data_IF_257174151159
#
_entry.id   IF_257174151159
#
_cell.length_a   1.000
_cell.length_b   1.000
_cell.length_c   1.000
_cell.angle_alpha   90.00
_cell.angle_beta   90.00
_cell.angle_gamma   90.00
#
_symmetry.space_group_name_H-M   'P 1'
#
loop_
_entity.id
_entity.type
_entity.pdbx_description
1 polymer ?
#
# COMPACT_ATOMS: atom_id res chain seq x y z
N UNK A 1 -26.43 -9.78 33.06
CA UNK A 1 -25.60 -11.12 32.77
C UNK A 1 -23.94 -10.44 31.81
N UNK A 2 -24.35 -10.27 30.87
CA UNK A 2 -23.08 -10.34 29.68
C UNK A 2 -22.34 -8.60 29.87
N UNK A 3 -23.28 -7.69 30.35
CA UNK A 3 -22.55 -6.79 30.26
C UNK A 3 -21.22 -6.70 31.36
N UNK A 4 -22.17 -7.07 32.74
CA UNK A 4 -21.71 -7.05 34.20
C UNK A 4 -20.15 -8.57 34.00
N UNK A 5 -20.03 -9.53 33.39
CA UNK A 5 -19.25 -10.20 32.72
C UNK A 5 -18.13 -9.31 32.27
N UNK A 6 -18.67 -8.77 30.70
CA UNK A 6 -17.58 -7.52 30.07
C UNK A 6 -17.00 -6.19 31.00
N UNK A 7 -17.90 -5.79 32.34
CA UNK A 7 -16.99 -4.95 33.05
C UNK A 7 -15.90 -5.89 34.06
N UNK A 8 -16.67 -7.00 34.26
CA UNK A 8 -15.24 -7.68 35.28
C UNK A 8 -14.00 -8.37 34.23
N UNK A 9 -14.34 -8.53 33.37
CA UNK A 9 -13.38 -9.04 32.06
C UNK A 9 -12.57 -7.56 31.75
N UNK A 10 -12.99 -6.31 31.92
CA UNK A 10 -12.03 -5.55 31.45
C UNK A 10 -11.48 -4.62 32.57
N UNK A 11 -12.02 -4.67 33.77
CA UNK A 11 -11.44 -4.51 35.34
C UNK A 11 -10.03 -5.24 35.18
N UNK A 12 -10.28 -6.72 34.95
CA UNK A 12 -8.92 -7.27 34.97
C UNK A 12 -7.99 -7.01 34.14
N UNK A 13 -8.09 -6.89 32.75
CA UNK A 13 -7.59 -6.23 32.23
C UNK A 13 -6.86 -4.88 31.98
N UNK A 14 -7.46 -4.02 32.59
CA UNK A 14 -7.16 -2.45 33.53
C UNK A 14 -6.03 -2.72 34.32
N UNK A 15 -6.25 -3.72 35.62
CA UNK A 15 -5.26 -4.57 36.79
C UNK A 15 -3.82 -4.80 36.15
N UNK A 16 -3.92 -5.76 34.86
CA UNK A 16 -2.89 -6.18 34.28
C UNK A 16 -1.86 -4.82 33.62
N UNK A 17 -2.85 -3.90 32.55
CA UNK A 17 -2.50 -3.04 31.98
C UNK A 17 -1.28 -1.95 32.91
N UNK A 18 -2.32 -1.85 34.31
CA UNK A 18 -1.52 -0.31 34.58
C UNK A 18 -0.34 -1.15 35.78
N UNK A 19 -0.15 -2.05 35.61
CA UNK A 19 1.15 -2.83 36.25
C UNK A 19 2.49 -3.42 35.01
N UNK A 20 1.85 -2.89 33.87
CA UNK A 20 2.76 -3.04 32.60
C UNK A 20 3.91 -1.67 32.54
N UNK A 21 5.45 -2.12 32.33
CA UNK A 21 5.97 -1.35 32.01
C UNK A 21 6.23 -0.52 30.65
N UNK A 22 5.20 -1.25 29.70
CA UNK A 22 5.28 -0.99 28.33
C UNK A 22 3.99 -1.64 27.78
N UNK A 23 3.12 -0.36 27.34
CA UNK A 23 2.17 -0.17 27.11
C UNK A 23 1.78 0.85 25.71
N UNK A 24 1.16 -0.33 24.44
CA UNK A 24 1.08 0.27 23.45
C UNK A 24 -0.83 0.30 22.97
N UNK A 25 -1.35 1.05 22.33
CA UNK A 25 -2.70 1.21 22.29
C UNK A 25 -3.21 1.04 20.43
N UNK A 26 -3.90 0.16 20.27
CA UNK A 26 -4.25 -0.13 18.87
C UNK A 26 -5.70 -0.02 18.69
N UNK A 27 -5.91 1.14 18.01
CA UNK A 27 -7.42 1.75 17.68
C UNK A 27 -7.43 0.90 15.90
N UNK A 28 -9.09 0.24 15.67
CA UNK A 28 -9.41 0.50 14.41
C UNK A 28 -11.05 0.51 14.06
N UNK A 29 -11.20 1.19 13.21
CA UNK A 29 -12.69 1.48 12.68
C UNK A 29 -13.69 0.08 12.20
N UNK A 30 -15.04 0.08 12.92
CA UNK A 30 -15.44 -0.72 12.64
C UNK A 30 -16.95 -0.58 12.70
N UNK A 31 -17.94 -0.83 11.35
CA UNK A 31 -19.10 -0.81 10.91
C UNK A 31 -20.12 -1.35 12.18
N UNK A 32 -20.82 -0.94 12.83
CA UNK A 32 -21.68 -2.00 13.29
C UNK A 32 -22.92 -2.23 12.84
N UNK A 33 -23.86 -3.01 12.68
CA UNK A 33 -24.83 -3.83 12.28
C UNK A 33 -26.04 -2.35 11.93
N UNK A 34 -26.12 -1.23 12.30
CA UNK A 34 -26.49 -0.03 12.16
C UNK A 34 -25.63 0.72 10.83
N UNK A 35 -24.58 0.54 10.20
CA UNK A 35 -23.44 1.31 9.57
C UNK A 35 -23.35 2.36 10.44
N UNK A 36 -23.14 2.36 11.50
CA UNK A 36 -22.38 3.77 12.39
C UNK A 36 -21.20 3.12 12.55
N UNK A 37 -20.03 3.82 12.11
CA UNK A 37 -18.99 3.86 12.51
C UNK A 37 -18.34 3.63 13.90
N UNK A 38 -17.29 2.88 14.70
CA UNK A 38 -17.40 2.47 15.71
C UNK A 38 -15.83 2.24 15.82
N UNK A 39 -14.91 3.02 16.66
CA UNK A 39 -13.52 2.47 17.33
C UNK A 39 -13.51 0.99 18.26
N UNK A 40 -12.95 -0.19 17.90
CA UNK A 40 -12.31 -0.80 18.45
C UNK A 40 -10.96 -0.87 18.78
N UNK A 41 -10.51 -0.54 20.35
CA UNK A 41 -9.48 -0.39 20.88
C UNK A 41 -9.44 -1.38 21.84
N UNK A 42 -7.86 -1.66 20.99
CA UNK A 42 -7.47 -3.26 21.76
C UNK A 42 -6.08 -2.70 22.45
N UNK A 43 -5.86 -3.26 23.56
CA UNK A 43 -4.18 -2.55 24.54
C UNK A 43 -3.10 -3.47 24.09
N UNK A 44 -2.23 -3.32 23.49
CA UNK A 44 -1.24 -4.16 23.95
C UNK A 44 -0.14 -4.13 24.52
N UNK A 45 0.37 -4.69 25.72
CA UNK A 45 1.06 -4.74 26.85
C UNK A 45 2.14 -5.93 27.03
N UNK A 46 3.27 -5.49 27.90
CA UNK A 46 4.15 -6.56 28.25
C UNK A 46 3.67 -7.07 29.36
N UNK A 47 3.27 -8.39 29.86
CA UNK A 47 2.66 -8.68 30.95
C UNK A 47 3.72 -9.18 31.90
N UNK A 48 3.49 -8.62 33.03
CA UNK A 48 4.66 -8.29 34.03
C UNK A 48 5.40 -10.01 34.54
N UNK A 49 4.20 -10.81 34.75
CA UNK A 49 3.79 -11.77 35.24
C UNK A 49 4.61 -12.77 34.38
N UNK A 50 4.51 -12.61 32.89
CA UNK A 50 5.06 -14.19 31.69
C UNK A 50 5.93 -13.15 30.89
N UNK A 51 6.22 -12.04 31.14
CA UNK A 51 7.09 -11.28 30.12
C UNK A 51 7.31 -10.98 28.64
N UNK A 52 5.77 -11.52 28.15
CA UNK A 52 5.13 -11.39 26.93
C UNK A 52 4.62 -10.53 26.38
N UNK A 53 4.87 -10.07 25.39
CA UNK A 53 3.77 -8.61 24.77
C UNK A 53 2.00 -9.69 24.17
N UNK A 54 1.53 -9.18 24.97
CA UNK A 54 -0.19 -9.14 25.09
C UNK A 54 -1.32 -8.42 24.12
N UNK A 55 -2.38 -9.11 23.68
CA UNK A 55 -3.14 -8.29 22.88
C UNK A 55 -4.48 -8.72 23.87
N UNK A 56 -4.72 -7.77 24.03
CA UNK A 56 -6.28 -7.41 25.05
C UNK A 56 -6.96 -6.72 24.08
N UNK A 57 -8.57 -7.04 23.76
CA UNK A 57 -9.98 -6.07 23.84
C UNK A 57 -10.33 -5.16 24.92
N UNK A 58 -10.41 -3.95 24.61
CA UNK A 58 -10.50 -3.12 25.69
C UNK A 58 -11.95 -2.76 25.85
N UNK A 59 -12.86 -2.32 24.67
CA UNK A 59 -13.65 -1.75 24.40
C UNK A 59 -14.14 -1.33 22.90
N UNK A 60 -15.25 -1.61 22.55
CA UNK A 60 -15.74 -0.61 21.59
C UNK A 60 -16.13 0.41 21.79
N UNK A 61 -15.93 1.70 21.39
CA UNK A 61 -16.64 2.54 21.96
C UNK A 61 -17.54 3.53 20.49
N UNK A 62 -18.76 3.90 21.16
CA UNK A 62 -20.26 4.11 20.23
C UNK A 62 -19.17 5.46 19.91
N UNK A 63 -19.21 5.78 18.83
CA UNK A 63 -18.96 7.26 18.02
C UNK A 63 -20.50 7.54 18.03
N UNK A 64 -21.10 7.36 19.13
CA UNK A 64 -21.91 8.69 19.66
C UNK A 64 -20.70 9.55 19.29
N UNK A 65 -21.16 10.61 18.29
CA UNK A 65 -20.30 11.81 18.30
C UNK A 65 -21.21 12.84 19.93
N UNK A 66 -20.42 12.52 20.80
CA UNK A 66 -20.58 12.83 21.90
C UNK A 66 -20.11 14.29 22.07
N UNK A 67 -20.95 14.93 21.44
CA UNK A 67 -21.35 16.90 21.16
C UNK A 67 -20.35 17.06 20.44
N UNK A 68 -20.66 18.28 19.83
CA UNK A 68 -19.79 19.20 18.68
C UNK A 68 -18.77 20.16 19.66
N UNK A 69 -18.93 19.62 20.96
CA UNK A 69 -18.13 20.65 22.02
C UNK A 69 -17.20 19.48 23.61
N UNK A 70 -17.17 18.43 23.20
CA UNK A 70 -16.24 17.48 23.89
C UNK A 70 -14.71 18.28 24.62
N UNK A 71 -15.11 19.18 25.34
CA UNK A 71 -14.07 19.99 25.85
C UNK A 71 -12.56 19.31 25.54
N UNK A 72 -12.61 18.02 26.10
CA UNK A 72 -11.45 16.57 26.04
C UNK A 72 -11.02 16.78 25.13
N UNK A 73 -11.97 16.51 23.67
CA UNK A 73 -11.39 16.04 22.71
C UNK A 73 -10.50 17.42 21.78
N UNK A 74 -11.37 18.95 22.37
CA UNK A 74 -11.20 19.98 21.78
C UNK A 74 -9.57 20.34 22.16
N UNK A 75 -9.38 20.18 23.65
CA UNK A 75 -8.16 20.54 24.51
C UNK A 75 -7.34 19.54 23.80
N UNK A 76 -7.71 18.06 23.39
CA UNK A 76 -6.26 17.56 23.00
C UNK A 76 -5.75 18.00 21.61
N UNK A 77 -6.97 18.35 20.96
CA UNK A 77 -7.24 19.25 19.33
C UNK A 77 -6.37 20.62 19.46
N UNK A 78 -6.38 20.96 20.35
CA UNK A 78 -4.94 22.20 20.41
C UNK A 78 -4.12 22.01 20.85
N UNK A 79 -3.97 21.21 22.00
CA UNK A 79 -2.81 20.98 22.13
C UNK A 79 -1.86 19.83 21.14
N UNK A 80 -2.29 19.34 20.49
CA UNK A 80 -1.45 18.22 19.16
C UNK A 80 -1.36 19.26 17.99
N UNK A 81 -2.74 20.32 17.94
CA UNK A 81 -2.20 20.84 16.76
C UNK A 81 -1.87 22.15 16.53
N UNK A 82 -0.37 21.91 15.61
CA UNK A 82 0.24 23.21 15.58
C UNK A 82 -0.03 22.79 13.84
N UNK A 83 0.60 24.44 13.12
CA UNK A 83 0.19 24.07 11.78
C UNK A 83 1.53 23.34 11.52
N UNK A 84 2.58 22.78 11.94
CA UNK A 84 3.84 22.12 11.28
C UNK A 84 3.18 20.87 10.91
N UNK A 85 2.60 20.31 12.49
CA UNK A 85 2.30 19.12 12.33
C UNK A 85 0.87 18.51 11.44
N UNK A 86 -0.18 19.82 11.20
CA UNK A 86 -1.07 19.39 10.23
C UNK A 86 -0.77 20.10 9.18
N UNK A 87 0.56 20.45 8.18
CA UNK A 87 0.77 20.45 6.93
C UNK A 87 1.51 19.41 7.07
N UNK A 88 2.02 18.53 7.74
CA UNK A 88 2.69 17.34 7.73
C UNK A 88 1.45 16.03 7.57
N UNK A 89 0.12 15.86 8.38
CA UNK A 89 -0.84 15.14 8.42
C UNK A 89 -1.55 15.41 6.98
N UNK A 90 -1.71 16.62 6.61
CA UNK A 90 -2.52 16.99 5.08
C UNK A 90 -1.15 16.56 3.76
N UNK A 91 -0.33 16.83 4.16
CA UNK A 91 1.05 16.27 2.98
C UNK A 91 0.66 14.78 3.06
N UNK A 92 0.77 14.02 4.13
CA UNK A 92 0.95 12.47 3.84
C UNK A 92 -0.33 12.07 3.84
N UNK A 93 -1.92 12.75 3.93
CA UNK A 93 -2.71 11.97 3.56
C UNK A 93 -2.62 12.32 1.88
N UNK A 94 -2.29 13.23 0.90
CA UNK A 94 -2.68 13.43 -0.72
C UNK A 94 -1.20 12.09 -0.69
N UNK A 95 -0.09 11.61 -0.08
CA UNK A 95 1.20 10.71 -0.58
C UNK A 95 1.44 9.30 -0.44
N UNK A 96 0.17 9.30 0.71
CA UNK A 96 -0.14 7.70 1.28
C UNK A 96 -0.61 6.74 0.68
N UNK A 97 -1.98 7.17 -0.53
CA UNK A 97 -2.93 6.50 -1.68
C UNK A 97 -1.90 6.10 -2.66
N UNK A 98 -0.75 7.35 -3.05
CA UNK A 98 0.31 6.92 -4.50
C UNK A 98 1.04 5.63 -3.54
N UNK A 99 1.69 6.16 -2.81
CA UNK A 99 2.29 4.84 -1.41
C UNK A 99 1.78 3.73 -1.57
N UNK A 100 0.48 3.44 -1.31
CA UNK A 100 -0.56 2.54 -1.03
C UNK A 100 -0.41 1.60 -2.35
N UNK A 101 -0.60 2.33 -3.55
CA UNK A 101 -0.69 1.58 -4.48
C UNK A 101 0.65 1.23 -4.88
N UNK A 102 1.43 1.94 -4.81
CA UNK A 102 2.73 1.14 -5.22
C UNK A 102 2.98 -0.35 -4.26
N UNK A 103 2.94 -0.13 -2.99
CA UNK A 103 3.11 -1.08 -2.01
C UNK A 103 2.02 -2.46 -2.21
N UNK A 104 1.36 -2.32 -3.14
CA UNK A 104 0.11 -3.21 -3.48
C UNK A 104 0.57 -4.00 -4.60
N UNK A 105 1.30 -3.55 -5.62
CA UNK A 105 2.04 -3.99 -6.46
C UNK A 105 3.36 -4.93 -6.14
N UNK A 106 3.45 -4.80 -4.67
CA UNK A 106 4.57 -5.92 -4.15
C UNK A 106 4.00 -6.54 -3.16
N UNK A 107 2.89 -6.52 -2.56
CA UNK A 107 1.98 -7.76 -1.89
C UNK A 107 2.18 -8.64 -2.17
N UNK A 108 2.66 -9.88 -1.55
CA UNK A 108 1.99 -11.54 -1.60
C UNK A 108 0.74 -12.16 -1.89
N UNK A 109 0.61 -12.92 -3.34
CA UNK A 109 -0.40 -13.11 -3.99
C UNK A 109 -0.50 -12.21 -5.23
N UNK A 110 -0.66 -11.05 -5.36
CA UNK A 110 -0.93 -10.54 -6.42
C UNK A 110 0.28 -10.05 -7.31
N UNK A 111 1.60 -10.44 -6.64
CA UNK A 111 2.37 -9.48 -7.71
C UNK A 111 2.54 -10.20 -9.49
N UNK A 112 2.89 -9.24 -10.18
CA UNK A 112 2.58 -9.39 -11.86
C UNK A 112 4.04 -8.49 -11.50
N UNK A 113 5.41 -9.27 -12.32
CA UNK A 113 6.32 -8.72 -12.45
C UNK A 113 6.86 -7.79 -13.64
N UNK A 114 5.38 -7.91 -14.87
CA UNK A 114 5.74 -6.82 -15.88
C UNK A 114 4.27 -5.80 -15.63
N UNK A 115 4.07 -5.43 -14.27
CA UNK A 115 2.96 -4.63 -14.00
C UNK A 115 3.93 -3.60 -12.78
N UNK A 116 4.99 -4.32 -12.33
CA UNK A 116 6.00 -3.22 -11.49
C UNK A 116 6.02 -1.95 -11.79
N UNK A 117 6.72 -1.88 -13.16
CA UNK A 117 7.13 -1.09 -13.69
C UNK A 117 6.57 0.34 -13.84
N UNK A 118 5.08 -0.15 -14.67
CA UNK A 118 3.70 0.85 -14.68
C UNK A 118 3.54 1.15 -13.38
N UNK A 119 3.21 0.45 -12.20
CA UNK A 119 3.21 0.57 -11.06
C UNK A 119 4.34 1.88 -10.43
N UNK A 120 5.42 1.81 -10.86
CA UNK A 120 6.33 2.90 -10.20
C UNK A 120 6.16 4.10 -11.01
N UNK A 121 5.97 3.93 -12.39
CA UNK A 121 5.91 5.09 -13.41
C UNK A 121 4.76 5.74 -12.63
N UNK A 122 3.35 5.27 -12.87
CA UNK A 122 2.17 5.65 -12.23
C UNK A 122 2.21 6.42 -10.77
N UNK A 123 3.25 5.86 -9.76
CA UNK A 123 3.75 6.24 -8.77
C UNK A 123 4.18 7.92 -8.69
N UNK A 124 5.55 7.64 -9.25
CA UNK A 124 6.23 8.72 -9.77
C UNK A 124 5.31 9.84 -10.26
N UNK A 125 4.33 9.71 -11.27
CA UNK A 125 3.28 10.98 -11.37
C UNK A 125 2.59 11.34 -10.89
N UNK A 126 2.28 10.69 -10.55
CA UNK A 126 1.41 11.06 -8.99
C UNK A 126 1.96 12.08 -8.05
N UNK A 127 3.00 11.59 -7.35
CA UNK A 127 3.99 12.16 -6.27
C UNK A 127 4.17 13.85 -7.21
N UNK A 128 4.89 14.02 -8.38
CA UNK A 128 5.10 14.79 -8.94
C UNK A 128 3.61 16.00 -9.07
N UNK A 129 2.63 15.51 -9.56
CA UNK A 129 1.25 15.91 -9.83
C UNK A 129 0.65 16.49 -8.36
N UNK A 130 1.00 15.56 -7.16
CA UNK A 130 0.90 16.25 -5.66
C UNK A 130 1.80 17.34 -5.18
N UNK A 131 3.03 17.64 -5.82
CA UNK A 131 3.76 18.65 -5.44
C UNK A 131 3.19 20.23 -6.70
N UNK A 132 2.99 19.78 -7.49
CA UNK A 132 2.27 20.94 -8.90
C UNK A 132 0.86 21.14 -8.15
N UNK A 133 -0.21 21.03 -7.74
CA UNK A 133 -1.90 20.86 -7.28
C UNK A 133 -0.96 21.71 -6.26
N UNK A 134 -0.28 21.04 -5.05
CA UNK A 134 -0.18 22.05 -3.48
C UNK A 134 -1.83 21.50 -2.91
N UNK A 135 -2.57 20.66 -3.01
CA UNK A 135 -4.30 20.35 -2.76
C UNK A 135 -3.88 20.01 -1.20
N UNK A 136 -2.85 19.78 -0.60
CA UNK A 136 -2.67 19.03 1.12
C UNK A 136 -2.78 21.15 2.07
N UNK A 137 -2.14 21.78 0.81
CA UNK A 137 -2.57 23.11 1.23
C UNK A 137 -3.96 24.23 1.20
N UNK A 138 -4.21 23.62 -0.01
CA UNK A 138 -5.73 24.23 0.14
C UNK A 138 -6.64 23.52 0.72
N UNK A 139 -6.57 22.29 1.20
CA UNK A 139 -7.76 21.19 1.92
C UNK A 139 -7.51 21.75 3.37
N UNK A 140 -6.11 22.48 4.10
CA UNK A 140 -5.48 23.07 5.32
C UNK A 140 -6.47 24.13 5.28
N UNK A 141 -6.37 25.00 4.21
CA UNK A 141 -7.15 26.36 4.16
C UNK A 141 -8.29 25.92 4.66
N UNK A 142 -9.12 25.33 3.69
CA UNK A 142 -10.49 24.95 3.54
C UNK A 142 -10.66 24.79 5.52
N UNK A 143 -10.12 23.52 5.94
CA UNK A 143 -10.15 23.40 7.08
C UNK A 143 -9.74 23.93 8.57
N UNK A 144 -9.41 24.97 7.80
CA UNK A 144 -9.20 26.44 9.49
C UNK A 144 -9.87 27.28 9.13
N UNK A 145 -10.94 27.54 7.95
CA UNK A 145 -11.89 28.91 8.04
C UNK A 145 -12.97 28.35 9.20
N UNK A 146 -13.76 29.52 9.35
CA UNK A 146 -15.05 29.44 9.91
C UNK A 146 -16.11 28.22 10.76
N UNK A 147 -16.18 27.56 9.50
CA UNK A 147 -16.85 26.59 8.83
C UNK A 147 -16.07 25.10 9.07
N UNK A 148 -14.75 25.07 9.10
CA UNK A 148 -13.74 24.19 8.78
C UNK A 148 -14.09 23.42 9.96
N UNK A 149 -13.31 22.02 9.73
CA UNK A 149 -13.23 20.93 10.79
C UNK A 149 -12.39 21.60 11.81
N UNK A 150 -11.38 22.47 11.64
CA UNK A 150 -10.19 22.78 12.63
C UNK A 150 -10.81 24.16 12.99
N UNK A 151 -11.77 24.59 12.49
CA UNK A 151 -11.98 26.25 13.57
C UNK A 151 -12.11 25.95 14.68
N UNK A 152 -12.10 25.44 15.34
CA UNK A 152 -11.98 24.98 17.14
C UNK A 152 -10.86 25.28 17.45
N UNK A 153 -9.72 25.22 16.64
CA UNK A 153 -8.37 25.12 16.96
C UNK A 153 -7.50 26.78 17.12
N UNK A 154 -8.32 27.54 16.83
CA UNK A 154 -8.36 29.12 16.49
C UNK A 154 -6.71 28.95 16.01
N UNK A 155 -6.33 28.22 14.76
CA UNK A 155 -5.10 28.48 14.55
C UNK A 155 -5.48 29.19 12.95
N UNK A 156 -4.17 29.92 12.76
CA UNK A 156 -4.46 30.51 11.36
C UNK A 156 -3.24 30.36 10.32
N UNK A 157 -3.55 30.17 9.14
CA UNK A 157 -2.60 30.39 8.34
C UNK A 157 -1.36 32.16 8.17
N UNK A 158 -0.46 31.64 8.53
CA UNK A 158 0.60 32.85 8.07
C UNK A 158 0.95 32.90 6.66
N UNK A 159 1.16 33.87 5.96
CA UNK A 159 1.84 33.64 4.45
C UNK A 159 3.31 32.75 4.67
N UNK A 160 4.05 33.08 5.81
CA UNK A 160 5.15 31.99 6.15
C UNK A 160 4.67 30.70 5.96
N UNK A 161 3.57 30.29 6.73
CA UNK A 161 3.04 29.04 6.96
C UNK A 161 3.06 28.29 6.04
N UNK A 162 1.90 28.78 4.99
CA UNK A 162 1.55 28.57 3.42
C UNK A 162 3.71 28.21 3.07
N UNK A 163 4.36 29.12 2.96
CA UNK A 163 5.22 29.03 2.28
C UNK A 163 6.34 27.96 2.99
N UNK A 164 6.28 27.30 4.17
CA UNK A 164 6.12 26.54 4.66
C UNK A 164 6.19 25.07 4.18
N UNK A 165 4.62 24.71 3.93
CA UNK A 165 3.67 23.46 3.27
C UNK A 165 4.62 23.27 2.09
N UNK A 166 4.28 24.43 1.42
CA UNK A 166 4.76 23.90 -0.21
C UNK A 166 6.02 23.82 -0.47
N UNK A 167 7.13 24.60 0.52
CA UNK A 167 8.53 24.04 0.56
C UNK A 167 8.45 22.65 0.69
N UNK A 168 7.43 22.20 2.31
CA UNK A 168 7.75 20.58 2.31
C UNK A 168 7.11 19.80 1.37
N UNK A 169 6.23 20.37 0.89
CA UNK A 169 5.99 19.75 -0.22
C UNK A 169 6.67 18.83 -1.49
N UNK A 170 7.09 19.91 -1.70
CA UNK A 170 8.08 19.92 -3.00
C UNK A 170 9.26 19.29 -2.82
N UNK A 171 9.75 19.61 -1.05
CA UNK A 171 11.13 19.08 -1.08
C UNK A 171 10.81 16.95 -0.58
N UNK A 172 9.71 17.11 -0.28
CA UNK A 172 9.24 15.72 0.08
C UNK A 172 9.11 15.01 -1.14
N UNK A 173 8.41 15.35 -1.88
CA UNK A 173 8.00 14.81 -3.01
C UNK A 173 9.32 14.30 -4.00
N UNK A 174 9.77 15.57 -4.05
CA UNK A 174 11.60 15.33 -4.91
C UNK A 174 12.72 14.12 -4.48
N UNK A 175 12.79 14.45 -2.89
CA UNK A 175 13.19 13.26 -2.23
C UNK A 175 12.75 11.68 -2.04
N UNK A 176 11.60 11.61 -2.28
CA UNK A 176 11.02 10.67 -2.11
C UNK A 176 10.75 10.05 -3.65
N UNK A 177 10.08 10.74 -4.78
CA UNK A 177 10.52 9.92 -6.33
C UNK A 177 12.01 9.46 -6.63
N UNK A 178 12.95 10.57 -5.97
CA UNK A 178 14.03 9.95 -5.96
C UNK A 178 14.61 8.90 -5.48
N UNK A 179 14.28 8.22 -4.13
CA UNK A 179 14.37 7.06 -3.44
C UNK A 179 14.12 6.22 -4.07
N UNK A 180 12.58 6.85 -4.82
CA UNK A 180 12.00 5.08 -5.50
C UNK A 180 12.51 5.22 -6.72
N UNK A 181 12.82 5.91 -7.68
CA UNK A 181 14.11 5.91 -9.18
C UNK A 181 15.20 4.90 -8.15
N UNK A 182 16.05 5.33 -7.07
CA UNK A 182 17.35 5.57 -6.94
C UNK A 182 16.66 3.66 -6.73
N UNK A 183 15.79 2.96 -5.86
CA UNK A 183 15.76 1.99 -5.65
C UNK A 183 15.57 0.50 -6.93
N UNK A 184 15.31 1.34 -7.52
CA UNK A 184 14.81 0.16 -8.57
C UNK A 184 15.37 0.14 -9.60
N UNK A 185 16.05 1.82 -10.04
CA UNK A 185 17.24 1.83 -11.21
C UNK A 185 17.68 0.67 -12.07
N UNK A 186 18.84 -0.31 -10.95
CA UNK A 186 18.99 -1.40 -11.73
C UNK A 186 18.16 -2.57 -11.63
N UNK A 187 16.96 -2.69 -10.89
CA UNK A 187 16.25 -3.52 -10.88
C UNK A 187 15.30 -3.95 -11.95
N UNK A 188 14.87 -2.40 -12.18
CA UNK A 188 13.91 -1.97 -13.63
C UNK A 188 13.71 -2.80 -15.12
N UNK A 189 15.14 -3.19 -15.39
CA UNK A 189 15.04 -3.33 -16.42
C UNK A 189 15.21 -4.98 -16.48
N UNK A 190 15.07 -5.86 -15.12
CA UNK A 190 14.86 -6.99 -15.05
C UNK A 190 13.52 -7.26 -14.94
N UNK A 191 12.58 -6.48 -14.01
CA UNK A 191 11.09 -6.73 -14.38
C UNK A 191 9.97 -5.88 -15.23
N UNK A 192 10.77 -5.15 -16.58
CA UNK A 192 10.51 -5.15 -17.49
C UNK A 192 10.89 -6.61 -18.36
N UNK A 193 12.09 -7.08 -18.40
CA UNK A 193 12.36 -8.40 -18.86
C UNK A 193 11.21 -9.53 -18.67
N UNK A 194 10.48 -9.23 -17.50
CA UNK A 194 9.29 -10.52 -17.64
C UNK A 194 7.99 -9.94 -18.59
N UNK A 195 7.88 -8.99 -18.96
CA UNK A 195 6.78 -8.60 -20.01
C UNK A 195 7.25 -10.06 -20.78
N UNK A 196 8.07 -10.93 -21.34
CA UNK A 196 8.13 -11.38 -22.34
C UNK A 196 7.49 -12.73 -21.79
N UNK A 197 6.89 -12.89 -20.69
CA UNK A 197 6.32 -14.24 -20.31
C UNK A 197 4.80 -14.04 -20.63
N UNK A 198 4.09 -12.68 -21.12
CA UNK A 198 3.07 -12.27 -21.66
C UNK A 198 2.57 -13.53 -22.80
N UNK A 199 1.54 -14.30 -22.94
CA UNK A 199 1.31 -14.63 -24.35
C UNK A 199 1.17 -13.86 -25.55
N UNK A 200 0.31 -12.48 -25.36
CA UNK A 200 -0.32 -11.61 -25.93
C UNK A 200 1.07 -10.80 -26.82
N UNK A 201 2.13 -10.67 -26.04
CA UNK A 201 2.86 -10.25 -26.83
C UNK A 201 3.92 -10.76 -28.21
N UNK A 202 3.85 -12.33 -27.74
CA UNK A 202 4.07 -13.32 -28.55
C UNK A 202 3.72 -13.17 -30.59
N UNK A 203 5.09 -12.95 -31.17
CA UNK A 203 4.58 -12.77 -32.70
C UNK A 203 3.99 -14.08 -33.35
N UNK A 204 3.19 -13.94 -34.28
CA UNK A 204 3.17 -15.36 -35.04
C UNK A 204 3.97 -16.11 -35.53
N UNK A 205 3.60 -17.31 -35.64
CA UNK A 205 4.83 -18.61 -36.92
C UNK A 205 5.53 -17.48 -37.77
N UNK A 206 4.77 -17.50 -38.45
CA UNK A 206 4.94 -16.62 -39.92
C UNK A 206 6.09 -15.48 -39.69
N UNK A 207 5.96 -14.59 -39.12
CA UNK A 207 6.61 -13.25 -38.50
C UNK A 207 7.92 -13.61 -38.19
N UNK A 208 8.86 -13.05 -39.11
CA UNK A 208 10.28 -13.17 -38.91
C UNK A 208 10.74 -12.21 -37.44
N UNK A 209 10.14 -11.59 -36.92
CA UNK A 209 10.36 -11.38 -35.59
C UNK A 209 10.35 -12.31 -34.75
N UNK A 210 9.31 -13.42 -34.78
CA UNK A 210 8.99 -14.59 -33.84
C UNK A 210 10.69 -15.75 -33.84
N UNK A 211 11.36 -15.37 -34.80
CA UNK A 211 12.34 -16.09 -34.38
C UNK A 211 13.44 -15.73 -33.57
N UNK A 212 13.83 -14.17 -33.45
CA UNK A 212 14.49 -13.79 -32.43
C UNK A 212 13.80 -13.26 -31.09
N UNK A 213 12.34 -13.60 -31.01
CA UNK A 213 11.19 -13.07 -29.89
C UNK A 213 12.04 -13.09 -28.46
N UNK A 214 12.38 -12.11 -27.74
CA UNK A 214 12.77 -12.08 -26.37
C UNK A 214 13.88 -12.67 -26.38
N UNK A 215 15.00 -13.21 -27.01
CA UNK A 215 16.04 -12.78 -26.49
C UNK A 215 17.28 -12.45 -26.00
N UNK A 216 16.89 -11.01 -26.57
CA UNK A 216 17.66 -9.87 -25.37
C UNK A 216 17.38 -9.97 -24.30
N UNK A 217 15.93 -10.23 -24.05
CA UNK A 217 15.43 -9.93 -22.52
C UNK A 217 15.96 -11.54 -21.60
N UNK A 218 16.11 -12.43 -22.24
CA UNK A 218 16.61 -13.63 -22.14
C UNK A 218 18.30 -13.55 -21.57
N UNK A 219 18.84 -12.60 -22.09
CA UNK A 219 20.14 -12.23 -21.63
C UNK A 219 20.58 -11.71 -20.40
N UNK A 220 19.54 -10.31 -20.23
CA UNK A 220 19.28 -9.61 -18.85
C UNK A 220 18.96 -10.56 -18.12
N UNK A 221 18.17 -11.23 -17.96
CA UNK A 221 18.20 -12.50 -17.29
C UNK A 221 19.42 -13.77 -16.79
N UNK A 222 19.82 -13.86 -17.94
CA UNK A 222 21.06 -14.56 -17.67
C UNK A 222 22.47 -13.84 -16.81
N UNK A 223 22.75 -12.63 -17.62
CA UNK A 223 23.28 -11.54 -16.75
C UNK A 223 23.13 -11.37 -15.18
N UNK A 224 21.89 -11.34 -14.92
CA UNK A 224 21.38 -10.92 -13.51
C UNK A 224 21.53 -12.51 -12.72
N UNK A 225 20.89 -13.75 -13.08
CA UNK A 225 20.94 -14.74 -12.36
C UNK A 225 22.39 -15.32 -12.10
N UNK A 226 23.30 -15.59 -13.53
CA UNK A 226 24.52 -16.17 -14.14
C UNK A 226 25.43 -15.38 -13.54
N UNK A 227 25.69 -14.10 -13.36
CA UNK A 227 26.85 -13.47 -13.06
C UNK A 227 27.62 -13.94 -12.11
N UNK A 228 27.89 -14.86 -10.93
CA UNK A 228 28.88 -15.29 -9.97
C UNK A 228 29.30 -16.47 -10.51
N UNK A 229 28.17 -17.31 -12.07
CA UNK A 229 28.50 -18.52 -11.91
C UNK A 229 29.45 -18.70 -12.66
N UNK A 230 30.43 -20.12 -12.16
CA UNK A 230 31.44 -20.26 -12.52
C UNK A 230 31.66 -20.50 -14.51
N UNK A 231 30.14 -21.06 -14.32
CA UNK A 231 30.02 -21.32 -15.93
C UNK A 231 28.75 -20.41 -16.60
N UNK A 232 29.12 -19.69 -16.61
CA UNK A 232 28.29 -18.32 -16.87
C UNK A 232 27.72 -18.47 -17.86
N UNK A 233 28.55 -18.44 -18.92
CA UNK A 233 28.58 -19.11 -20.61
C UNK A 233 27.77 -20.32 -21.14
N UNK A 234 28.22 -21.19 -21.20
CA UNK A 234 27.42 -22.44 -20.49
C UNK A 234 25.45 -22.06 -20.52
N UNK A 235 25.56 -22.05 -18.77
CA UNK A 235 23.84 -21.80 -18.67
C UNK A 235 23.37 -20.50 -19.53
N UNK A 236 24.16 -19.16 -19.89
CA UNK A 236 23.49 -18.74 -20.55
C UNK A 236 23.25 -18.87 -22.17
N UNK A 237 23.78 -19.92 -22.98
CA UNK A 237 23.91 -20.88 -23.76
C UNK A 237 22.34 -21.77 -23.52
N UNK A 238 22.30 -22.31 -22.74
CA UNK A 238 21.05 -23.50 -22.30
C UNK A 238 19.62 -22.63 -22.04
N UNK A 239 20.16 -21.42 -21.19
CA UNK A 239 18.43 -20.67 -20.98
C UNK A 239 18.18 -20.15 -22.73
N UNK A 240 18.67 -20.08 -23.51
CA UNK A 240 18.61 -19.26 -24.60
C UNK A 240 17.77 -20.45 -25.63
N UNK A 241 18.51 -21.45 -25.15
CA UNK A 241 17.68 -22.88 -26.24
C UNK A 241 17.12 -23.16 -25.43
N UNK A 242 16.56 -23.23 -23.71
CA UNK A 242 15.32 -23.35 -23.78
C UNK A 242 14.03 -22.53 -23.73
N UNK A 243 14.20 -21.24 -24.09
CA UNK A 243 13.22 -19.95 -24.35
C UNK A 243 13.00 -20.31 -25.22
N UNK A 244 13.87 -20.68 -26.81
CA UNK A 244 13.57 -20.98 -28.26
C UNK A 244 12.57 -22.05 -28.18
N UNK A 245 12.51 -22.96 -26.81
CA UNK A 245 11.25 -23.94 -27.09
C UNK A 245 9.64 -23.53 -26.32
N UNK A 246 10.37 -22.12 -25.06
CA UNK A 246 9.30 -21.85 -24.50
C UNK A 246 7.82 -20.88 -25.19
N UNK A 247 8.83 -19.89 -26.06
CA UNK A 247 7.65 -19.36 -26.61
C UNK A 247 6.75 -19.48 -27.73
N UNK A 248 7.12 -21.10 -28.01
CA UNK A 248 5.69 -22.12 -28.62
C UNK A 248 4.59 -22.15 -27.62
N UNK A 249 4.94 -22.47 -26.23
CA UNK A 249 4.23 -22.89 -25.60
C UNK A 249 3.36 -21.48 -25.54
N UNK A 250 3.69 -20.87 -25.20
CA UNK A 250 3.36 -19.10 -24.74
C UNK A 250 2.36 -19.01 -26.11
N UNK A 251 2.88 -18.79 -27.32
CA UNK A 251 2.20 -18.84 -28.63
C UNK A 251 0.87 -19.76 -28.65
N UNK A 252 0.93 -20.78 -27.82
CA UNK A 252 -0.01 -21.68 -27.60
C UNK A 252 -0.96 -21.42 -27.50
N UNK A 253 -0.88 -20.90 -25.74
CA UNK A 253 -1.84 -20.44 -24.91
C UNK A 253 -2.03 -18.89 -24.93
N UNK A 254 -1.69 -18.10 -26.03
CA UNK A 254 -2.50 -17.07 -26.55
C UNK A 254 -3.40 -17.28 -27.53
N UNK A 255 -2.93 -18.29 -28.36
CA UNK A 255 -4.35 -19.02 -29.51
C UNK A 255 -5.13 -19.34 -28.12
N UNK A 256 -5.43 -20.73 -27.06
CA UNK A 256 -6.08 -20.92 -26.30
C UNK A 256 -6.70 -19.50 -25.43
N UNK A 257 -6.43 -18.65 -25.30
CA UNK A 257 -6.94 -17.48 -24.66
C UNK A 257 -7.93 -17.11 -25.46
N UNK A 258 -7.07 -16.41 -26.45
CA UNK A 258 -8.18 -16.17 -27.71
C UNK A 258 -9.22 -16.77 -28.12
N UNK A 259 -9.55 -18.11 -27.87
CA UNK A 259 -10.92 -19.01 -28.18
C UNK A 259 -11.82 -19.09 -26.91
N UNK A 260 -11.20 -18.55 -25.80
CA UNK A 260 -11.89 -18.76 -24.38
C UNK A 260 -12.33 -17.04 -24.45
N UNK A 261 -12.01 -16.35 -24.91
CA UNK A 261 -12.57 -15.26 -24.90
C UNK A 261 -13.42 -14.82 -25.90
N UNK A 262 -13.25 -15.40 -27.18
CA UNK A 262 -14.42 -15.82 -28.42
C UNK A 262 -15.58 -16.43 -28.07
N UNK A 263 -15.44 -17.67 -27.35
CA UNK A 263 -16.20 -18.65 -26.83
C UNK A 263 -17.02 -18.69 -25.12
N UNK A 264 -16.83 -17.46 -24.63
CA UNK A 264 -17.10 -17.92 -23.30
C UNK A 264 -18.27 -18.76 -22.59
N UNK A 265 -18.50 -19.93 -23.42
CA UNK A 265 -19.44 -20.72 -22.97
C UNK A 265 -19.46 -21.39 -21.12
N UNK A 266 -20.74 -20.71 -20.66
CA UNK A 266 -20.53 -21.29 -19.13
C UNK A 266 -20.49 -22.55 -19.06
N UNK A 267 -19.19 -23.25 -18.36
CA UNK A 267 -19.06 -24.04 -17.79
C UNK A 267 -19.04 -24.08 -16.67
N UNK A 268 -20.59 -23.84 -16.26
CA UNK A 268 -20.64 -24.92 -14.69
C UNK A 268 -19.70 -25.05 -14.04
N UNK A 269 -18.53 -24.14 -13.62
CA UNK A 269 -18.24 -24.65 -12.61
C UNK A 269 -18.17 -23.84 -11.00
N UNK A 270 -18.89 -24.31 -10.20
CA UNK A 270 -19.05 -24.00 -8.86
C UNK A 270 -17.57 -23.78 -8.14
N UNK A 271 -17.20 -22.23 -8.58
CA UNK A 271 -16.06 -21.78 -8.10
C UNK A 271 -16.73 -21.67 -6.56
N UNK A 272 -16.44 -22.53 -5.91
CA UNK A 272 -16.50 -22.82 -4.13
C UNK A 272 -15.25 -21.82 -4.32
N UNK A 273 -15.50 -20.36 -3.97
CA UNK A 273 -13.93 -19.52 -3.21
C UNK A 273 -13.96 -20.25 -1.63
N UNK A 274 -13.62 -21.66 -1.24
CA UNK A 274 -13.16 -21.50 -0.13
C UNK A 274 -12.10 -20.51 0.07
N UNK A 275 -12.67 -19.71 0.96
CA UNK A 275 -11.62 -18.45 1.78
C UNK A 275 -10.95 -18.96 2.51
N UNK A 276 -9.76 -18.76 2.71
CA UNK A 276 -8.58 -19.64 3.94
C UNK A 276 -9.28 -19.37 4.84
N UNK A 277 -10.31 -19.53 5.41
CA UNK A 277 -10.88 -19.42 6.78
C UNK A 277 -12.06 -20.39 7.15
N UNK A 278 -12.23 -21.29 6.69
CA UNK A 278 -13.18 -22.46 7.11
C UNK A 278 -11.43 -23.95 7.27
#
# INVERSE_FOLDING_TARGET
MFLLLGQIIKEKILERVTQANCISMLCDEVSDVSNKEQPVNFVQFVDRDFGKAEIDFLAVDDVAYKEENDCTAIGLLKAVANIKFLSTVYLLHEVLPALSHLSKAFQKGNISFSAIHSAVLYTTDQLVEIAAKQKSLESLKRDLEEDGKLASTELTLTTSSEDYLRNLTTKYVDSLTKNIENRFSESLLIFTAFEILDPMGVPAISDEAFKEYAISQIKIFADHFFQEKKKKKELTEEIECEWRKIKYNLLELKYQVSQHILDPSPKNKNLSAQTPTE
#
